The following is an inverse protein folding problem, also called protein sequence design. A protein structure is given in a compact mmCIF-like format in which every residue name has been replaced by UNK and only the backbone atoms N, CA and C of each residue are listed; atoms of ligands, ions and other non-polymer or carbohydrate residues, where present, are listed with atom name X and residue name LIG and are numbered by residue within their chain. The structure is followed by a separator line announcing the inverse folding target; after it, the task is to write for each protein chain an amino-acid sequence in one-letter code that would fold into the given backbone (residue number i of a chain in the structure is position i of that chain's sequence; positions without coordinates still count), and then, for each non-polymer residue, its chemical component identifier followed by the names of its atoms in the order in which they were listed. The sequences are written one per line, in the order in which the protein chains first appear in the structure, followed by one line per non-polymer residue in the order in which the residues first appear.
data_IF_898240557234
#
_entry.id   IF_898240557234
#
_cell.length_a   1.000
_cell.length_b   1.000
_cell.length_c   1.000
_cell.angle_alpha   90.00
_cell.angle_beta   90.00
_cell.angle_gamma   90.00
#
_symmetry.space_group_name_H-M   'P 1'
#
loop_
_entity.id
_entity.type
_entity.pdbx_description
1 polymer ?
#
# COMPACT_ATOMS: atom_id res chain seq x y z
N UNK A 1 -4.17 -9.40 -21.25
CA UNK A 1 -5.15 -8.20 -21.19
C UNK A 1 -6.00 -8.87 -19.75
N UNK A 2 -6.57 -8.47 -19.03
CA UNK A 2 -7.30 -9.05 -17.79
C UNK A 2 -8.53 -9.07 -18.22
N UNK A 3 -9.50 -10.40 -17.66
CA UNK A 3 -10.55 -10.89 -17.93
C UNK A 3 -11.54 -10.16 -17.44
N UNK A 4 -12.99 -9.67 -18.45
CA UNK A 4 -13.85 -8.61 -18.00
C UNK A 4 -14.21 -7.34 -19.09
N UNK A 5 -12.84 -7.01 -19.92
CA UNK A 5 -12.98 -6.14 -20.97
C UNK A 5 -13.49 -5.14 -19.89
N UNK A 6 -13.58 -3.56 -20.80
CA UNK A 6 -13.71 -1.90 -20.45
C UNK A 6 -14.57 -1.72 -19.36
N UNK A 7 -15.84 -2.26 -19.35
CA UNK A 7 -17.25 -2.20 -18.32
C UNK A 7 -16.91 -2.57 -16.95
N UNK A 8 -15.82 -3.85 -16.86
CA UNK A 8 -15.45 -4.30 -15.92
C UNK A 8 -14.32 -3.98 -14.54
N UNK A 9 -13.68 -3.03 -16.00
CA UNK A 9 -12.26 -2.49 -15.65
C UNK A 9 -12.23 -1.16 -15.13
N UNK A 10 -13.35 -1.07 -16.34
CA UNK A 10 -13.07 0.80 -15.81
C UNK A 10 -13.74 1.58 -14.08
N UNK A 11 -12.66 2.31 -14.65
CA UNK A 11 -12.30 3.05 -12.84
C UNK A 11 -11.80 1.80 -11.50
N UNK A 12 -11.15 1.07 -11.96
CA UNK A 12 -10.99 0.14 -11.11
C UNK A 12 -8.91 -0.23 -11.14
N UNK A 13 -8.59 1.02 -9.66
CA UNK A 13 -7.23 1.34 -9.65
C UNK A 13 -6.55 0.27 -9.22
N UNK A 14 -4.74 -0.02 -9.55
CA UNK A 14 -4.16 -0.65 -9.77
C UNK A 14 -4.01 -1.17 -8.21
N UNK A 15 -3.54 -2.03 -7.42
CA UNK A 15 -3.62 -2.83 -6.58
C UNK A 15 -1.82 -2.51 -6.05
N UNK A 16 -1.69 -2.29 -4.90
CA UNK A 16 -0.12 -2.46 -4.44
C UNK A 16 0.18 -3.49 -4.29
N UNK A 17 0.93 -4.06 -4.83
CA UNK A 17 1.92 -4.88 -5.05
C UNK A 17 2.89 -4.93 -4.02
N UNK A 18 3.64 -4.21 -3.70
CA UNK A 18 5.00 -3.58 -2.73
C UNK A 18 6.02 -4.47 -3.09
N UNK A 19 6.34 -4.49 -4.54
CA UNK A 19 7.47 -5.25 -5.02
C UNK A 19 8.66 -4.35 -5.90
N UNK A 20 8.15 -2.96 -5.88
CA UNK A 20 9.45 -2.62 -6.86
C UNK A 20 10.43 -2.10 -5.71
N UNK A 21 10.75 -2.59 -4.74
CA UNK A 21 12.38 -2.44 -3.98
C UNK A 21 11.86 -2.42 -2.30
N UNK A 22 13.00 -2.43 -1.46
CA UNK A 22 13.12 -2.93 -0.38
C UNK A 22 13.71 -1.68 0.58
N UNK A 23 13.24 -0.73 1.32
CA UNK A 23 14.35 -0.14 2.17
C UNK A 23 13.88 -0.13 3.81
N UNK A 24 15.46 0.19 4.48
CA UNK A 24 15.26 -0.15 5.88
C UNK A 24 15.16 1.48 6.50
N UNK A 25 14.47 1.78 7.02
CA UNK A 25 14.57 3.15 7.56
C UNK A 25 13.58 3.11 9.09
N UNK A 26 14.65 3.84 9.81
CA UNK A 26 14.35 4.09 11.03
C UNK A 26 13.74 2.76 12.01
N UNK A 27 14.60 1.39 12.02
CA UNK A 27 14.55 0.52 12.19
C UNK A 27 13.50 -0.75 11.90
N UNK A 28 12.70 -0.04 10.61
CA UNK A 28 11.81 -0.51 9.82
C UNK A 28 11.90 -1.22 8.93
N UNK A 29 11.94 -2.34 8.30
CA UNK A 29 11.58 -2.66 7.02
C UNK A 29 10.51 -2.57 6.19
N UNK A 30 10.78 -1.80 5.00
CA UNK A 30 9.62 -1.59 4.37
C UNK A 30 9.84 -1.74 2.83
N UNK A 31 9.00 -2.90 2.12
CA UNK A 31 8.37 -2.88 0.81
C UNK A 31 7.42 -1.93 -0.20
N UNK A 32 8.39 -1.41 -0.88
CA UNK A 32 8.00 -0.14 -1.48
C UNK A 32 6.73 -0.76 -2.99
N UNK A 33 5.88 0.32 -3.17
CA UNK A 33 5.42 0.34 -4.61
C UNK A 33 5.03 1.54 -4.99
N UNK A 34 5.16 2.01 -6.28
CA UNK A 34 5.63 2.87 -6.98
C UNK A 34 4.19 3.91 -7.15
N UNK A 35 2.84 2.93 -6.75
CA UNK A 35 1.72 3.30 -6.62
C UNK A 35 1.43 4.24 -5.54
N UNK A 36 2.02 3.92 -4.67
CA UNK A 36 1.19 3.88 -2.88
C UNK A 36 2.22 3.94 -1.27
N UNK A 37 1.75 3.42 -0.43
CA UNK A 37 2.39 3.73 0.68
C UNK A 37 3.21 2.03 0.89
N UNK A 38 4.54 2.59 1.19
CA UNK A 38 5.18 1.46 1.81
C UNK A 38 4.44 0.05 2.39
N UNK A 39 4.23 -0.76 2.70
CA UNK A 39 4.08 -1.70 3.34
C UNK A 39 5.39 -2.52 4.43
N UNK A 40 5.11 -2.13 5.53
CA UNK A 40 5.75 -3.00 6.79
C UNK A 40 6.01 -4.36 7.08
N UNK A 41 7.02 -4.91 6.79
CA UNK A 41 7.59 -6.19 7.15
C UNK A 41 8.43 -6.49 8.25
N UNK A 42 8.16 -7.67 8.98
CA UNK A 42 8.97 -8.08 9.86
C UNK A 42 10.36 -8.51 9.50
N UNK A 43 11.49 -7.97 9.80
CA UNK A 43 12.67 -8.31 9.02
C UNK A 43 13.30 -9.55 9.04
N UNK A 44 12.66 -10.22 10.84
CA UNK A 44 13.45 -11.66 10.90
C UNK A 44 12.39 -12.24 10.47
N UNK A 45 10.75 -12.34 10.49
CA UNK A 45 10.16 -13.37 9.68
C UNK A 45 9.73 -13.28 8.59
N UNK A 46 9.39 -11.76 8.09
CA UNK A 46 9.31 -11.83 6.47
C UNK A 46 7.24 -11.40 6.58
N UNK A 47 6.58 -11.77 7.81
CA UNK A 47 5.50 -11.35 8.28
C UNK A 47 5.24 -9.98 7.46
N UNK A 48 3.99 -9.81 6.65
CA UNK A 48 3.50 -8.64 6.31
C UNK A 48 2.85 -8.06 7.40
N UNK A 49 3.29 -6.89 8.36
CA UNK A 49 2.93 -6.09 9.33
C UNK A 49 1.55 -5.51 9.02
N UNK A 50 1.85 -4.54 7.69
CA UNK A 50 0.57 -3.61 7.24
C UNK A 50 1.66 -2.33 6.25
N UNK A 51 0.56 -1.57 5.99
CA UNK A 51 0.47 0.00 5.48
C UNK A 51 1.57 0.74 6.49
N UNK A 52 2.66 1.63 6.04
CA UNK A 52 3.53 2.11 6.83
C UNK A 52 3.14 3.82 6.20
N UNK A 53 2.80 4.68 7.16
CA UNK A 53 1.99 6.16 7.05
C UNK A 53 2.97 6.98 7.56
N UNK A 54 4.27 6.93 7.41
CA UNK A 54 5.04 7.80 8.31
C UNK A 54 4.67 9.06 9.07
N UNK A 55 3.57 8.29 10.04
CA UNK A 55 2.79 9.71 10.64
C UNK A 55 2.40 10.52 9.45
N UNK A 56 1.45 9.99 9.31
CA UNK A 56 0.51 11.30 8.01
C UNK A 56 1.50 12.34 7.27
N UNK A 57 2.93 12.31 7.24
CA UNK A 57 3.79 13.39 6.77
C UNK A 57 3.50 12.47 5.07
N UNK A 58 3.40 11.68 4.75
CA UNK A 58 2.78 10.98 3.43
C UNK A 58 1.92 11.73 2.91
N UNK A 59 1.77 12.83 2.03
CA UNK A 59 0.12 13.33 1.11
C UNK A 59 -0.24 12.90 -0.03
N UNK A 60 0.54 11.63 -0.24
CA UNK A 60 0.81 11.30 -1.88
C UNK A 60 -0.99 10.42 -2.47
N UNK A 61 -1.23 10.52 -3.49
CA UNK A 61 -2.49 10.03 -3.54
C UNK A 61 -2.72 8.45 -3.58
N UNK A 62 -1.22 8.39 -3.33
CA UNK A 62 -1.29 6.34 -3.14
C UNK A 62 -1.53 5.90 -1.38
N UNK A 63 -1.94 7.59 -0.41
CA UNK A 63 -2.40 6.63 0.73
C UNK A 63 -3.82 7.10 0.85
N UNK A 64 -4.48 6.14 0.56
CA UNK A 64 -5.65 5.74 0.17
C UNK A 64 -6.45 5.99 1.71
N UNK A 65 -7.33 6.36 2.03
CA UNK A 65 -8.30 6.62 2.77
C UNK A 65 -10.01 7.01 2.05
N UNK A 66 -10.58 6.17 2.89
CA UNK A 66 -11.70 6.35 3.07
C UNK A 66 -11.91 6.02 4.40
N UNK A 67 -11.74 7.14 5.26
CA UNK A 67 -12.36 6.11 6.97
C UNK A 67 -14.07 6.42 6.81
N UNK A 68 -14.39 4.61 7.02
CA UNK A 68 -15.83 4.39 7.48
C UNK A 68 -15.41 4.47 8.77
N UNK A 69 -15.03 6.16 9.44
CA UNK A 69 -15.65 5.97 11.32
C UNK A 69 -17.14 5.95 11.21
N UNK A 70 -17.78 5.01 12.11
CA UNK A 70 -19.23 5.02 12.25
C UNK A 70 -20.18 3.91 11.97
N UNK A 71 -20.22 3.08 13.20
CA UNK A 71 -21.41 2.58 13.20
C UNK A 71 -21.53 1.95 14.89
N UNK A 72 -22.11 2.52 15.47
CA UNK A 72 -22.50 1.92 17.05
C UNK A 72 -22.48 0.24 16.84
#
# INVERSE_FOLDING_TARGET
MRPGGIWTNALRFPANVANTGVVVHAGKLLALWEGGPPTEIDPDTLDTIGIHRFGGKLKWLGASRPTRSGIP
#
